data_IF_903246522581
#
_entry.id   IF_903246522581
#
_cell.length_a   1.000
_cell.length_b   1.000
_cell.length_c   1.000
_cell.angle_alpha   90.00
_cell.angle_beta   90.00
_cell.angle_gamma   90.00
#
_symmetry.space_group_name_H-M   'P 1'
#
loop_
_entity.id
_entity.type
_entity.pdbx_description
1 polymer ?
#
# COMPACT_ATOMS: atom_id res chain seq x y z
N UNK A 1 12.14 -14.75 8.92
CA UNK A 1 11.57 -13.35 8.18
C UNK A 1 12.58 -12.08 8.52
N UNK A 2 12.18 -11.44 7.37
CA UNK A 2 13.12 -9.37 8.05
C UNK A 2 12.11 -9.09 9.18
N UNK A 3 11.29 -9.06 9.68
CA UNK A 3 10.27 -9.18 10.95
C UNK A 3 10.64 -9.63 11.69
N UNK A 4 10.72 -10.72 11.48
CA UNK A 4 11.60 -11.78 12.85
C UNK A 4 12.49 -11.22 13.09
N UNK A 5 13.16 -10.94 12.26
CA UNK A 5 15.10 -10.20 12.50
C UNK A 5 14.91 -8.98 13.51
N UNK A 6 13.67 -8.18 13.34
CA UNK A 6 13.40 -7.07 13.55
C UNK A 6 12.70 -6.81 15.08
N UNK A 7 12.07 -7.82 15.16
CA UNK A 7 11.57 -8.45 16.65
C UNK A 7 12.49 -8.61 17.35
N UNK A 8 13.90 -9.49 17.41
CA UNK A 8 14.79 -10.03 17.72
C UNK A 8 15.74 -9.13 18.42
N UNK A 9 15.89 -7.61 17.27
CA UNK A 9 16.74 -6.66 17.71
C UNK A 9 16.05 -5.72 18.52
N UNK A 10 14.57 -5.84 18.97
CA UNK A 10 14.10 -4.84 20.10
C UNK A 10 13.60 -4.38 18.82
N UNK A 11 13.15 -3.74 17.92
CA UNK A 11 12.61 -2.87 17.08
C UNK A 11 11.29 -3.20 17.34
N UNK A 12 10.20 -2.70 18.02
CA UNK A 12 8.62 -2.56 18.38
C UNK A 12 8.23 -2.41 16.95
N UNK A 13 6.89 -3.21 16.44
CA UNK A 13 5.96 -2.63 15.21
C UNK A 13 5.57 -1.44 14.84
N UNK A 14 5.36 -0.95 16.11
CA UNK A 14 4.84 0.65 16.00
C UNK A 14 5.84 1.76 15.79
N UNK A 15 7.68 1.13 15.61
CA UNK A 15 8.28 1.77 14.86
C UNK A 15 8.87 1.33 13.23
N UNK A 16 7.67 0.45 12.88
CA UNK A 16 7.80 -0.06 11.32
C UNK A 16 7.10 0.75 10.48
N UNK A 17 7.68 1.11 8.92
CA UNK A 17 6.88 1.57 8.35
C UNK A 17 6.80 0.54 7.16
N UNK A 18 5.69 0.20 6.56
CA UNK A 18 5.76 -0.94 5.58
C UNK A 18 5.47 -0.82 4.02
N UNK A 19 6.46 -0.43 3.48
CA UNK A 19 6.47 0.55 2.09
C UNK A 19 6.61 -0.46 1.16
N UNK A 20 5.48 -0.39 -0.08
CA UNK A 20 4.96 -1.33 -1.34
C UNK A 20 4.78 -0.83 -2.22
N UNK A 21 5.46 -1.08 -3.26
CA UNK A 21 5.71 -0.61 -4.54
C UNK A 21 4.90 -1.34 -5.25
N UNK A 22 3.81 -1.02 -6.56
CA UNK A 22 3.23 -2.29 -7.37
C UNK A 22 2.77 -3.38 -7.07
N UNK A 23 4.00 -4.49 -7.26
CA UNK A 23 3.29 -6.26 -6.45
C UNK A 23 3.93 -5.75 -5.05
N UNK A 24 4.95 -5.02 -4.64
CA UNK A 24 5.02 -5.17 -2.98
C UNK A 24 4.18 -4.75 -2.24
N UNK A 25 3.29 -3.95 -2.70
CA UNK A 25 1.90 -3.11 -1.87
C UNK A 25 0.51 -4.66 -1.85
N UNK A 26 0.83 -5.36 -2.27
CA UNK A 26 0.06 -6.46 -1.64
C UNK A 26 0.85 -7.34 -0.71
N UNK A 27 2.37 -7.37 -0.63
CA UNK A 27 3.20 -7.92 0.22
C UNK A 27 2.52 -6.89 1.36
N UNK A 28 2.86 -5.53 1.28
CA UNK A 28 2.85 -4.72 2.46
C UNK A 28 1.35 -4.88 2.99
N UNK A 29 0.29 -5.04 2.32
CA UNK A 29 -1.17 -5.33 2.95
C UNK A 29 -1.10 -6.46 3.29
N UNK A 30 -0.68 -7.59 3.07
CA UNK A 30 -0.68 -8.49 4.06
C UNK A 30 0.00 -9.12 5.15
N UNK A 31 1.22 -8.27 4.72
CA UNK A 31 2.06 -7.95 6.34
C UNK A 31 1.34 -7.24 7.36
N UNK A 32 0.75 -5.53 7.27
CA UNK A 32 0.09 -5.37 8.02
C UNK A 32 -1.27 -5.78 8.42
N UNK A 33 -1.96 -6.37 7.56
CA UNK A 33 -3.05 -7.31 8.04
C UNK A 33 -2.69 -8.26 8.89
N UNK A 34 -1.43 -8.71 9.04
CA UNK A 34 -1.25 -9.93 9.97
C UNK A 34 -1.02 -9.02 11.39
N UNK A 35 -0.18 -8.12 11.51
CA UNK A 35 0.28 -7.56 12.60
C UNK A 35 -0.28 -6.66 13.14
N UNK A 36 -1.82 -5.82 12.37
CA UNK A 36 -2.45 -5.63 13.39
C UNK A 36 -3.76 -6.28 14.15
N UNK A 37 -3.10 -7.33 14.72
CA UNK A 37 -4.12 -8.21 15.35
C UNK A 37 -3.67 -7.59 17.05
N UNK A 38 -2.30 -7.73 16.89
CA UNK A 38 -1.63 -7.45 18.47
C UNK A 38 -1.28 -5.69 18.42
N UNK A 39 0.04 -5.22 17.89
CA UNK A 39 0.11 -3.93 17.49
C UNK A 39 0.54 -3.33 16.35
N UNK A 40 -0.21 -2.11 15.45
CA UNK A 40 -0.76 -1.87 14.48
C UNK A 40 1.30 -1.64 14.53
N UNK A 41 1.29 -1.43 12.99
CA UNK A 41 2.46 -0.38 12.60
C UNK A 41 2.76 1.19 12.65
N UNK A 42 3.69 1.49 12.88
CA UNK A 42 3.84 3.56 12.56
C UNK A 42 3.06 3.99 11.21
N UNK A 43 3.20 3.03 9.73
CA UNK A 43 2.40 3.79 8.91
C UNK A 43 2.52 2.51 8.08
N UNK A 44 1.42 2.34 6.79
CA UNK A 44 1.72 1.62 5.64
C UNK A 44 1.82 2.95 4.14
N UNK A 45 2.61 2.44 3.42
CA UNK A 45 3.21 3.43 2.04
C UNK A 45 2.51 2.55 1.00
N UNK A 46 1.47 2.74 0.08
CA UNK A 46 1.51 2.02 -0.80
C UNK A 46 1.29 2.92 -2.13
N UNK A 47 2.73 3.04 -3.51
CA UNK A 47 2.58 2.98 -4.41
C UNK A 47 2.35 2.24 -5.13
N UNK A 48 1.71 2.98 -6.32
CA UNK A 48 0.46 2.18 -7.49
C UNK A 48 -0.29 0.76 -7.20
N UNK A 49 -0.43 1.03 -6.25
CA UNK A 49 -1.18 -0.21 -5.66
C UNK A 49 -2.19 -0.74 -7.08
N UNK A 50 -3.10 -1.73 -6.23
CA UNK A 50 -4.35 -2.41 -7.16
C UNK A 50 -4.87 -3.38 -6.06
N UNK A 51 -6.46 -3.98 -6.50
CA UNK A 51 -7.67 -3.91 -5.43
C UNK A 51 -7.04 -5.62 -5.69
N UNK A 52 -7.05 -6.15 -6.69
CA UNK A 52 -6.30 -7.45 -6.62
C UNK A 52 -5.84 -8.01 -8.22
N UNK A 53 -4.97 -9.26 -8.06
CA UNK A 53 -4.35 -9.32 -9.56
C UNK A 53 -4.99 -9.70 -10.11
N UNK A 54 -6.22 -10.46 -10.46
CA UNK A 54 -7.31 -10.53 -10.95
C UNK A 54 -7.67 -8.94 -12.05
N UNK A 55 -7.87 -8.08 -11.04
CA UNK A 55 -8.51 -6.59 -11.85
C UNK A 55 -7.27 -6.19 -12.11
N UNK A 56 -6.03 -5.95 -11.71
CA UNK A 56 -4.94 -5.66 -12.46
C UNK A 56 -4.12 -6.25 -13.91
N UNK A 57 -4.48 -7.32 -13.68
CA UNK A 57 -4.90 -8.31 -15.28
C UNK A 57 -5.86 -8.09 -15.85
N UNK A 58 -7.19 -7.86 -15.74
CA UNK A 58 -8.06 -7.76 -16.15
C UNK A 58 -8.37 -6.35 -17.14
N UNK A 59 -7.16 -5.21 -16.04
CA UNK A 59 -7.30 -4.12 -16.99
C UNK A 59 -6.01 -4.07 -17.96
N UNK A 60 -5.19 -4.58 -17.63
CA UNK A 60 -4.74 -5.24 -19.06
C UNK A 60 -4.79 -5.94 -20.14
N UNK A 61 -5.53 -7.15 -19.87
CA UNK A 61 -6.22 -7.87 -20.77
C UNK A 61 -7.77 -8.03 -20.50
N UNK A 62 -8.50 -7.01 -21.08
CA UNK A 62 -9.95 -7.17 -21.28
C UNK A 62 -11.06 -7.80 -21.62
N UNK A 63 -10.06 -9.03 -22.74
CA UNK A 63 -10.24 -9.93 -23.28
C UNK A 63 -10.71 -10.94 -22.89
N UNK A 64 -9.79 -11.32 -21.86
CA UNK A 64 -9.79 -12.41 -20.72
C UNK A 64 -10.33 -12.76 -19.37
N UNK A 65 -10.91 -13.45 -19.15
CA UNK A 65 -11.97 -14.03 -17.96
C UNK A 65 -10.94 -14.02 -17.17
N UNK A 66 -10.27 -13.03 -16.62
CA UNK A 66 -9.01 -13.15 -15.80
C UNK A 66 -9.51 -13.08 -13.84
N UNK A 67 -10.96 -13.03 -13.99
CA UNK A 67 -11.16 -13.16 -12.24
C UNK A 67 -11.46 -14.86 -12.08
N UNK A 68 -11.79 -15.59 -13.34
CA UNK A 68 -11.74 -16.85 -13.00
C UNK A 68 -10.68 -17.77 -13.33
N UNK A 69 -9.18 -17.05 -14.15
CA UNK A 69 -8.14 -17.79 -14.55
C UNK A 69 -7.42 -17.57 -13.38
N UNK A 70 -7.54 -16.26 -13.10
CA UNK A 70 -6.61 -15.96 -11.76
C UNK A 70 -7.24 -16.38 -10.15
N UNK A 71 -6.41 -17.48 -9.82
CA UNK A 71 -6.55 -17.59 -8.28
C UNK A 71 -6.09 -16.97 -7.57
N UNK A 72 -6.37 -15.67 -6.98
CA UNK A 72 -6.18 -14.66 -6.37
C UNK A 72 -5.42 -15.04 -5.35
N UNK A 73 -4.29 -15.45 -4.86
CA UNK A 73 -3.96 -14.91 -3.59
C UNK A 73 -3.58 -13.92 -2.96
N UNK A 74 -3.51 -12.51 -3.95
CA UNK A 74 -3.21 -11.27 -3.36
C UNK A 74 -4.70 -10.45 -3.70
N UNK A 75 -5.90 -10.89 -2.75
CA UNK A 75 -6.84 -9.80 -2.55
C UNK A 75 -7.05 -8.96 -1.82
N UNK A 76 -5.93 -7.66 -2.31
CA UNK A 76 -5.68 -6.58 -1.47
C UNK A 76 -6.88 -5.72 -0.86
N UNK A 77 -8.01 -5.53 -1.36
CA UNK A 77 -9.20 -5.32 -1.13
C UNK A 77 -9.63 -5.92 -0.08
N UNK A 78 -9.84 -7.17 0.03
CA UNK A 78 -10.23 -7.94 1.50
C UNK A 78 -9.27 -7.73 2.72
N UNK A 79 -8.24 -7.65 2.50
CA UNK A 79 -7.26 -7.63 3.20
C UNK A 79 -7.23 -6.15 4.21
N UNK A 80 -7.04 -4.72 3.30
CA UNK A 80 -6.96 -3.85 3.58
C UNK A 80 -7.87 -2.91 4.45
N UNK A 81 -9.25 -3.20 4.17
CA UNK A 81 -10.08 -3.17 5.65
C UNK A 81 -9.94 -3.71 7.03
N UNK A 82 -9.21 -4.54 6.85
CA UNK A 82 -8.32 -5.11 8.31
C UNK A 82 -7.42 -4.85 8.88
N UNK A 83 -6.70 -3.56 8.91
CA UNK A 83 -5.35 -3.01 8.59
C UNK A 83 -6.20 -1.56 9.24
N UNK A 84 -5.33 -1.20 10.91
CA UNK A 84 -5.67 -0.24 11.82
C UNK A 84 -4.65 0.43 11.72
N UNK A 85 -3.38 0.42 11.03
CA UNK A 85 -2.62 1.49 10.65
C UNK A 85 -2.66 2.43 9.96
N UNK A 86 -2.45 3.79 10.42
CA UNK A 86 -2.06 4.88 8.66
C UNK A 86 -1.81 4.39 7.45
N UNK A 87 -2.35 4.69 6.51
CA UNK A 87 -2.54 4.08 5.19
C UNK A 87 -2.08 5.13 4.33
N UNK A 88 -1.00 5.25 3.57
CA UNK A 88 -0.88 6.09 2.74
C UNK A 88 -0.89 5.93 1.12
N UNK A 89 -1.95 6.08 0.05
CA UNK A 89 -1.95 5.50 -0.93
C UNK A 89 -1.13 6.81 -2.07
N UNK A 90 -0.05 6.30 -2.83
CA UNK A 90 -0.05 7.23 -4.10
C UNK A 90 0.25 6.67 -5.38
N UNK A 91 -0.67 7.06 -6.06
CA UNK A 91 -0.63 7.15 -7.63
C UNK A 91 -0.68 8.20 -8.49
N UNK A 92 -0.13 7.40 -9.40
CA UNK A 92 -0.15 8.43 -10.92
C UNK A 92 -1.11 8.01 -11.81
N UNK A 93 -2.08 9.18 -12.25
CA UNK A 93 -3.28 9.46 -13.22
C UNK A 93 -2.95 8.78 -14.85
N UNK A 94 -1.52 9.14 -14.95
CA UNK A 94 -0.99 8.59 -16.35
C UNK A 94 -0.29 7.07 -16.22
N UNK A 95 -0.81 5.78 -15.20
CA UNK A 95 0.09 5.01 -14.97
C UNK A 95 -0.96 4.06 -15.86
N UNK A 96 -0.39 3.63 -16.95
CA UNK A 96 -0.63 2.44 -18.07
C UNK A 96 -0.55 0.74 -17.42
N UNK A 97 0.72 0.92 -17.03
CA UNK A 97 0.30 -0.27 -16.23
C UNK A 97 -0.24 -0.80 -14.93
N UNK A 98 -0.69 0.06 -13.78
CA UNK A 98 -1.74 -0.47 -13.10
C UNK A 98 -2.46 1.44 -13.12
N UNK A 99 -3.87 1.12 -13.55
CA UNK A 99 -4.75 1.55 -13.90
C UNK A 99 -5.04 2.53 -12.70
N UNK A 100 -4.83 4.15 -12.19
CA UNK A 100 -5.25 4.74 -10.95
C UNK A 100 -6.59 4.02 -10.30
N UNK A 101 -7.53 4.06 -11.29
CA UNK A 101 -8.60 3.40 -10.55
C UNK A 101 -8.83 2.33 -9.87
N UNK A 102 -7.56 1.35 -9.76
CA UNK A 102 -7.80 0.21 -8.79
C UNK A 102 -6.95 0.54 -7.50
N UNK A 103 -5.80 1.63 -7.38
CA UNK A 103 -5.91 2.51 -6.48
C UNK A 103 -6.68 3.36 -5.69
N UNK A 104 -7.31 3.93 -6.11
CA UNK A 104 -8.57 4.41 -5.81
C UNK A 104 -10.29 2.97 -5.42
N UNK A 105 -9.90 2.23 -5.61
CA UNK A 105 -10.60 1.33 -5.47
C UNK A 105 -10.18 0.98 -4.01
N UNK A 106 -8.83 0.44 -3.98
CA UNK A 106 -8.46 0.24 -2.59
C UNK A 106 -8.33 0.78 -1.41
N UNK A 107 -7.80 2.34 -2.29
CA UNK A 107 -8.25 3.67 -0.91
C UNK A 107 -9.42 3.59 -0.50
N UNK A 108 -10.69 3.08 -0.70
CA UNK A 108 -11.68 3.93 -0.56
C UNK A 108 -12.30 2.59 0.44
N UNK A 109 -11.79 1.30 -0.03
CA UNK A 109 -11.59 -0.03 1.07
C UNK A 109 -11.06 0.26 2.36
N UNK A 110 -10.19 1.03 2.18
CA UNK A 110 -9.21 1.43 3.89
C UNK A 110 -9.94 1.88 4.54
N UNK A 111 -9.82 1.88 5.78
CA UNK A 111 -10.24 2.08 7.15
C UNK A 111 -9.00 3.24 7.20
N UNK A 112 -10.09 4.76 8.31
CA UNK A 112 -8.74 5.94 8.59
C UNK A 112 -8.38 5.18 9.79
N UNK A 113 -6.67 5.91 10.36
CA UNK A 113 -6.71 7.15 9.35
C UNK A 113 -6.35 7.01 8.03
N UNK A 114 -6.81 7.35 6.75
CA UNK A 114 -5.98 7.23 5.50
C UNK A 114 -5.60 8.34 4.95
N UNK A 115 -4.81 8.39 4.01
CA UNK A 115 -4.11 9.77 3.23
C UNK A 115 -3.90 8.80 1.83
N UNK A 116 -4.58 10.29 0.65
CA UNK A 116 -3.60 9.80 -0.79
C UNK A 116 -2.83 11.13 -1.57
N UNK A 117 -2.91 10.53 -2.01
CA UNK A 117 -1.55 11.72 -3.16
C UNK A 117 -1.79 11.06 -4.55
N UNK A 118 -3.03 11.69 -5.31
CA UNK A 118 -2.91 11.31 -6.76
C UNK A 118 -2.36 12.50 -7.72
N UNK A 119 -1.07 12.01 -8.24
CA UNK A 119 -0.06 12.60 -9.02
C UNK A 119 -0.53 13.04 -10.60
N UNK A 120 -1.28 14.44 -10.61
CA UNK A 120 -1.63 14.23 -12.08
C UNK A 120 -0.05 14.43 -13.16
N UNK A 121 -0.50 13.90 -14.15
CA UNK A 121 0.84 13.71 -14.69
C UNK A 121 1.74 12.67 -14.70
N UNK A 122 1.64 12.34 -13.31
CA UNK A 122 2.58 10.58 -13.27
C UNK A 122 2.01 9.51 -14.28
N UNK A 123 3.42 8.39 -14.42
CA UNK A 123 2.81 7.32 -14.86
C UNK A 123 3.72 6.26 -13.50
N UNK A 124 3.52 5.12 -13.56
CA UNK A 124 3.97 3.98 -12.71
C UNK A 124 5.18 4.23 -12.35
N UNK A 125 6.50 4.25 -13.13
CA UNK A 125 8.22 4.54 -12.57
C UNK A 125 8.38 5.92 -12.15
N UNK A 126 7.76 7.37 -12.26
CA UNK A 126 8.24 8.53 -11.96
C UNK A 126 7.44 9.28 -11.48
N UNK A 127 6.81 8.91 -9.58
CA UNK A 127 6.35 9.24 -9.06
C UNK A 127 7.12 10.80 -8.17
N UNK A 128 8.60 9.52 -8.07
CA UNK A 128 9.47 10.96 -7.76
C UNK A 128 9.50 12.17 -8.33
N UNK A 129 9.47 12.49 -9.36
CA UNK A 129 9.86 13.21 -10.81
C UNK A 129 8.87 14.59 -10.09
N UNK A 130 7.57 13.70 -9.22
CA UNK A 130 6.39 14.79 -9.02
C UNK A 130 6.83 15.23 -7.65
N UNK A 131 7.93 15.17 -6.94
CA UNK A 131 7.55 15.48 -5.14
C UNK A 131 7.20 14.38 -4.28
N UNK A 132 6.73 13.36 -4.51
CA UNK A 132 6.38 12.48 -3.84
C UNK A 132 7.17 11.50 -2.62
N UNK A 133 8.43 11.74 -2.52
CA UNK A 133 9.14 11.50 -1.44
C UNK A 133 9.32 12.26 -0.41
N UNK A 134 8.74 13.81 -0.49
CA UNK A 134 8.63 14.70 0.19
C UNK A 134 6.94 14.51 1.10
N UNK A 135 5.99 14.00 0.78
CA UNK A 135 5.04 13.70 0.91
C UNK A 135 5.01 12.45 1.85
N UNK A 136 5.36 11.36 1.28
CA UNK A 136 5.84 10.07 2.13
C UNK A 136 6.61 10.30 3.37
N UNK A 137 8.10 11.38 3.13
CA UNK A 137 8.50 11.89 4.48
C UNK A 137 7.57 12.11 5.95
N UNK A 138 6.24 13.71 5.15
CA UNK A 138 5.44 13.98 6.00
C UNK A 138 4.84 12.89 6.24
N UNK A 139 4.54 11.83 5.38
CA UNK A 139 3.49 10.97 5.97
C UNK A 139 3.75 10.09 7.56
N UNK A 140 5.55 10.07 7.19
CA UNK A 140 6.15 9.04 8.12
C UNK A 140 5.95 9.80 8.97
N UNK A 141 6.71 10.58 9.25
CA UNK A 141 7.04 11.56 10.35
C UNK A 141 5.89 11.99 10.94
N UNK A 142 4.55 11.88 10.86
CA UNK A 142 3.48 12.66 11.37
C UNK A 142 2.84 11.35 12.44
N UNK A 143 2.93 10.00 11.77
CA UNK A 143 2.67 8.73 12.42
C UNK A 143 3.79 8.24 12.96
N UNK A 144 5.01 8.74 13.58
CA UNK A 144 6.27 8.12 13.77
C UNK A 144 6.23 8.46 15.11
N UNK A 145 6.43 7.35 16.24
CA UNK A 145 6.06 7.72 17.73
C UNK A 145 7.09 8.56 18.41
N UNK A 146 7.14 9.40 18.56
CA UNK A 146 7.43 10.18 19.00
C UNK A 146 7.79 10.29 20.57
N UNK A 147 9.24 9.71 20.43
CA UNK A 147 9.51 9.69 22.10
C UNK A 147 9.72 11.04 22.45
N UNK A 148 8.79 11.23 23.48
CA UNK A 148 8.45 12.40 24.85
C UNK A 148 9.75 12.20 25.74
N UNK A 149 10.56 13.26 25.37
CA UNK A 149 11.71 13.02 26.16
C UNK A 149 10.89 13.83 27.62
#
# INVERSE_FOLDING_TARGET
TALDFLLRSGVAPDHWVLYGESLGTAIAIEMAARFTIKTPVAGVVLEAPFSSMADAAGALYPYLPTKILIKDAYNSELKISKIKSPIMVVHGDMDKTIPQKLGIKLFDAANEPKSSLWINGAGHNNLYDFGMDQEVISFIDKNWPHTSE
#
